data_IF_133282451608
#
_entry.id   IF_133282451608
#
_cell.length_a   1.000
_cell.length_b   1.000
_cell.length_c   1.000
_cell.angle_alpha   90.00
_cell.angle_beta   90.00
_cell.angle_gamma   90.00
#
_symmetry.space_group_name_H-M   'P 1'
#
loop_
_entity.id
_entity.type
_entity.pdbx_description
1 polymer ?
#
# COMPACT_ATOMS: atom_id res chain seq x y z
N UNK A 1 -3.70 -8.48 4.58
CA UNK A 1 -4.04 -9.85 4.60
C UNK A 1 -5.61 -10.37 5.55
N UNK A 2 -6.16 -10.83 5.61
CA UNK A 2 -7.01 -11.82 6.99
C UNK A 2 -6.99 -13.28 6.98
N UNK A 3 -7.22 -13.79 8.00
CA UNK A 3 -7.16 -14.97 8.88
C UNK A 3 -8.46 -15.55 8.70
N UNK A 4 -8.70 -16.48 8.67
CA UNK A 4 -9.72 -17.20 9.27
C UNK A 4 -11.21 -16.61 9.75
N UNK A 5 -10.48 -16.16 11.44
CA UNK A 5 -11.77 -15.27 11.81
C UNK A 5 -11.90 -14.16 12.02
N UNK A 6 -11.07 -13.56 10.27
CA UNK A 6 -11.54 -12.16 9.72
C UNK A 6 -10.23 -11.22 10.59
N UNK A 7 -9.68 -11.58 11.15
CA UNK A 7 -8.58 -11.00 11.84
C UNK A 7 -7.72 -10.09 10.55
N UNK A 8 -7.96 -8.63 10.69
CA UNK A 8 -6.73 -7.89 9.56
C UNK A 8 -5.56 -7.82 9.46
N UNK A 9 -4.84 -8.13 8.76
CA UNK A 9 -3.45 -7.70 8.81
C UNK A 9 -2.68 -6.69 8.00
N UNK A 10 -2.09 -5.83 8.18
CA UNK A 10 -1.21 -4.45 7.26
C UNK A 10 0.23 -5.33 7.79
N UNK A 11 1.34 -5.14 6.84
CA UNK A 11 2.50 -5.46 7.24
C UNK A 11 3.51 -4.38 6.17
N UNK A 12 3.80 -3.49 6.66
CA UNK A 12 5.13 -2.49 5.87
C UNK A 12 6.52 -2.66 6.29
N UNK A 13 7.25 -2.61 5.54
CA UNK A 13 8.75 -2.66 5.65
C UNK A 13 9.67 -1.57 4.91
N UNK A 14 9.96 -0.54 4.71
CA UNK A 14 11.04 -0.33 3.64
C UNK A 14 11.95 -0.82 3.28
N UNK A 15 12.84 -1.29 2.46
CA UNK A 15 13.84 -1.74 1.84
C UNK A 15 14.72 -1.18 1.87
N UNK A 16 14.86 0.36 2.14
CA UNK A 16 15.99 1.36 1.11
C UNK A 16 17.84 0.91 1.51
N UNK A 17 18.19 1.01 0.32
CA UNK A 17 19.80 0.92 0.40
C UNK A 17 20.38 2.48 1.69
N UNK A 18 19.58 3.48 1.41
CA UNK A 18 20.62 4.21 2.73
C UNK A 18 18.91 4.96 3.82
N UNK A 19 18.92 4.58 4.94
CA UNK A 19 18.46 5.45 5.66
C UNK A 19 18.39 7.14 5.39
N UNK A 20 17.30 7.55 5.69
CA UNK A 20 16.78 9.06 4.96
C UNK A 20 17.94 9.72 6.57
N UNK A 21 18.39 11.46 5.88
CA UNK A 21 19.12 11.64 7.02
C UNK A 21 18.10 11.88 7.93
N UNK A 22 18.65 11.79 9.50
CA UNK A 22 17.63 12.38 10.92
C UNK A 22 17.86 13.88 10.52
N UNK A 23 16.64 14.53 10.23
CA UNK A 23 16.27 16.03 10.55
C UNK A 23 16.13 16.42 11.65
N UNK A 24 16.56 17.97 11.97
CA UNK A 24 16.27 18.53 12.92
C UNK A 24 15.02 18.84 13.70
N UNK A 25 13.98 18.77 12.71
CA UNK A 25 12.56 19.06 12.33
C UNK A 25 11.60 18.37 13.17
N UNK A 26 12.15 17.57 13.88
CA UNK A 26 11.21 16.16 14.66
C UNK A 26 10.45 15.24 13.77
N UNK A 27 9.94 15.75 12.03
CA UNK A 27 9.42 14.36 11.48
C UNK A 27 9.93 13.27 11.43
N UNK A 28 9.69 12.60 11.13
CA UNK A 28 10.29 11.02 10.88
C UNK A 28 9.95 10.22 9.61
N UNK A 29 10.43 9.71 8.44
CA UNK A 29 9.68 8.93 7.44
C UNK A 29 9.82 7.92 8.56
N UNK A 30 9.28 6.67 7.15
CA UNK A 30 9.33 5.33 8.06
C UNK A 30 10.50 4.78 8.11
N UNK A 31 11.08 4.31 9.15
CA UNK A 31 11.71 3.88 9.30
C UNK A 31 12.21 2.27 8.94
N UNK A 32 13.42 1.37 9.06
CA UNK A 32 13.91 0.46 8.47
C UNK A 32 13.55 -0.77 9.23
N UNK A 33 12.62 -0.50 10.43
CA UNK A 33 11.88 -1.98 10.79
C UNK A 33 10.58 -2.48 10.72
N UNK A 34 10.75 -3.88 10.88
CA UNK A 34 9.04 -4.30 10.38
C UNK A 34 7.57 -4.08 10.87
N UNK A 35 7.08 -2.85 10.40
CA UNK A 35 5.76 -2.78 11.14
C UNK A 35 4.60 -3.91 10.65
N UNK A 36 4.10 -4.73 11.92
CA UNK A 36 2.93 -5.72 11.68
C UNK A 36 1.66 -4.83 12.27
N UNK A 37 0.78 -4.50 11.99
CA UNK A 37 -0.25 -4.15 12.90
C UNK A 37 -1.63 -5.32 12.03
N UNK A 38 -2.48 -5.24 13.13
CA UNK A 38 -3.68 -6.27 13.06
C UNK A 38 -4.61 -5.58 14.13
N UNK A 39 -5.94 -6.24 13.28
CA UNK A 39 -6.95 -5.85 13.81
C UNK A 39 -7.47 -6.99 15.39
N UNK A 40 -8.75 -6.89 15.94
CA UNK A 40 -9.27 -7.96 17.27
C UNK A 40 -8.31 -7.39 18.45
N UNK A 41 -7.23 -6.66 18.79
CA UNK A 41 -6.80 -5.62 19.87
C UNK A 41 -7.99 -4.56 20.24
N UNK A 42 -8.66 -4.25 20.23
CA UNK A 42 -9.65 -2.73 20.06
C UNK A 42 -10.47 -2.53 19.09
N UNK A 43 -10.27 -1.01 18.74
CA UNK A 43 -10.80 -1.14 17.71
C UNK A 43 -9.69 -0.47 16.75
N UNK A 44 -10.22 -1.00 15.44
CA UNK A 44 -8.99 -0.42 14.35
C UNK A 44 -7.78 -1.22 14.17
N UNK A 45 -7.28 -1.02 13.29
CA UNK A 45 -5.48 -1.56 13.52
C UNK A 45 -4.79 -0.82 13.94
N UNK A 46 -3.94 -2.27 15.02
CA UNK A 46 -3.02 -1.68 16.36
C UNK A 46 -1.41 -2.16 15.91
N UNK A 47 -0.36 -1.44 16.37
CA UNK A 47 0.57 -2.53 16.38
C UNK A 47 0.65 -3.86 17.33
N UNK A 48 1.51 -4.81 16.57
CA UNK A 48 2.05 -6.53 17.10
C UNK A 48 3.06 -6.04 17.22
N UNK A 49 3.41 -6.40 19.19
CA UNK A 49 4.50 -6.18 19.51
C UNK A 49 5.66 -6.92 19.02
N UNK A 50 5.23 -8.33 18.35
CA UNK A 50 6.02 -9.22 17.60
C UNK A 50 7.27 -8.50 16.72
N UNK A 51 7.03 -7.76 16.03
CA UNK A 51 7.39 -6.80 14.75
C UNK A 51 8.85 -6.17 15.30
N UNK A 52 8.73 -5.49 16.88
CA UNK A 52 9.52 -4.95 17.29
C UNK A 52 11.02 -5.57 17.27
N UNK A 53 10.91 -7.24 17.27
CA UNK A 53 12.56 -7.78 17.04
C UNK A 53 13.02 -7.85 15.93
N UNK A 54 12.29 -7.52 14.80
CA UNK A 54 12.72 -7.66 13.47
C UNK A 54 14.18 -6.75 12.91
N UNK A 55 15.23 -7.43 12.35
CA UNK A 55 16.15 -6.96 11.69
C UNK A 55 15.90 -4.88 11.16
N UNK A 56 17.23 -4.39 11.31
CA UNK A 56 17.03 -3.70 10.63
C UNK A 56 16.83 -3.04 9.31
N UNK A 57 16.43 -2.50 7.94
CA UNK A 57 16.50 -2.76 6.74
C UNK A 57 18.16 -1.94 6.51
N UNK A 58 18.87 -1.67 7.23
CA UNK A 58 20.25 -0.97 7.21
C UNK A 58 20.81 -1.98 7.07
N UNK A 59 20.56 -3.13 7.68
CA UNK A 59 21.61 -4.56 7.66
C UNK A 59 21.00 -5.54 6.72
N UNK A 60 20.30 -5.28 5.74
CA UNK A 60 19.81 -6.00 4.25
C UNK A 60 20.95 -5.81 3.33
N UNK A 61 21.05 -6.90 2.50
CA UNK A 61 21.94 -7.34 1.25
C UNK A 61 20.87 -7.17 0.37
N UNK A 62 20.67 -6.95 -1.42
CA UNK A 62 20.13 -7.47 -1.99
C UNK A 62 21.00 -8.12 -3.02
N UNK A 63 20.57 -9.57 -3.45
CA UNK A 63 21.60 -10.61 -4.37
C UNK A 63 21.31 -10.93 -5.88
N UNK A 64 21.25 -10.81 -6.71
CA UNK A 64 21.04 -11.65 -7.57
C UNK A 64 21.30 -13.27 -7.55
N UNK A 65 20.58 -14.27 -6.97
CA UNK A 65 20.94 -15.77 -6.90
C UNK A 65 20.34 -16.59 -7.94
N UNK A 66 20.16 -16.32 -8.84
CA UNK A 66 19.78 -17.29 -10.25
C UNK A 66 19.37 -15.73 -11.45
N UNK A 67 19.45 -16.69 -12.91
CA UNK A 67 19.17 -15.66 -13.99
C UNK A 67 18.34 -14.74 -13.65
N UNK A 68 17.25 -14.71 -12.58
CA UNK A 68 16.09 -13.77 -12.70
C UNK A 68 15.49 -13.64 -11.85
N UNK A 69 16.20 -14.10 -10.66
CA UNK A 69 15.91 -14.01 -9.45
C UNK A 69 16.39 -13.22 -8.25
N UNK A 70 15.87 -11.67 -7.57
CA UNK A 70 16.29 -11.09 -6.98
C UNK A 70 16.35 -12.22 -5.29
N UNK A 71 17.26 -12.19 -4.83
CA UNK A 71 17.26 -11.82 -2.68
C UNK A 71 17.46 -11.05 -2.11
N UNK A 72 17.00 -10.06 -1.30
CA UNK A 72 16.67 -9.57 -0.52
C UNK A 72 16.98 -10.21 1.19
N UNK A 73 18.00 -9.93 1.95
CA UNK A 73 17.98 -11.09 3.00
C UNK A 73 18.72 -10.30 4.17
N UNK A 74 18.68 -10.11 5.20
CA UNK A 74 19.07 -10.01 6.42
C UNK A 74 20.90 -10.48 6.30
N UNK A 75 21.74 -9.58 6.21
CA UNK A 75 23.34 -9.92 6.22
C UNK A 75 23.49 -11.03 7.59
N UNK A 76 24.59 -12.26 7.64
CA UNK A 76 24.82 -13.09 8.84
C UNK A 76 25.47 -12.02 9.66
N UNK A 77 24.64 -12.29 11.18
CA UNK A 77 25.02 -11.73 12.55
C UNK A 77 24.02 -10.60 12.67
N UNK A 78 23.06 -9.76 11.84
CA UNK A 78 22.41 -8.69 11.92
C UNK A 78 22.08 -8.59 13.21
N UNK A 79 21.80 -7.66 14.21
CA UNK A 79 20.94 -7.20 15.65
C UNK A 79 19.81 -7.28 15.06
N UNK A 80 18.87 -8.27 15.65
CA UNK A 80 17.47 -8.75 15.41
C UNK A 80 16.95 -9.99 14.86
N UNK A 81 15.84 -10.43 14.54
CA UNK A 81 15.11 -11.34 13.63
C UNK A 81 15.17 -11.14 12.19
N UNK A 82 15.31 -12.32 11.62
CA UNK A 82 16.38 -12.12 10.03
C UNK A 82 15.29 -12.06 9.28
N UNK A 83 14.91 -11.39 8.61
CA UNK A 83 14.07 -11.26 7.24
C UNK A 83 14.30 -11.92 5.53
N UNK A 84 13.77 -12.51 5.04
CA UNK A 84 14.33 -12.92 3.87
C UNK A 84 13.00 -12.53 2.50
N UNK A 85 13.38 -11.97 1.23
CA UNK A 85 12.79 -11.53 0.32
C UNK A 85 13.27 -12.33 -0.78
N UNK A 86 12.80 -13.20 -1.44
CA UNK A 86 12.71 -13.64 -2.89
C UNK A 86 11.38 -13.48 -4.18
N UNK A 87 11.97 -12.66 -4.99
CA UNK A 87 11.01 -12.38 -6.35
C UNK A 87 11.92 -12.66 -7.15
N UNK A 88 11.02 -13.21 -8.16
CA UNK A 88 10.81 -13.49 -9.67
C UNK A 88 9.97 -13.17 -10.21
N UNK A 89 9.76 -13.55 -11.99
CA UNK A 89 8.76 -13.39 -12.61
C UNK A 89 7.40 -14.08 -12.06
N UNK A 90 7.67 -15.18 -11.52
CA UNK A 90 6.44 -16.59 -11.07
C UNK A 90 6.73 -16.35 -9.52
N UNK A 91 7.56 -16.05 -8.85
CA UNK A 91 7.88 -16.69 -7.64
C UNK A 91 7.95 -15.39 -6.34
N UNK A 92 6.65 -15.18 -5.63
CA UNK A 92 7.16 -13.94 -4.60
C UNK A 92 7.45 -15.57 -3.43
N UNK A 93 7.97 -15.03 -2.35
CA UNK A 93 8.64 -15.49 -1.07
C UNK A 93 8.61 -14.68 -0.22
N UNK A 94 8.29 -13.71 0.95
CA UNK A 94 8.63 -13.36 2.12
C UNK A 94 8.32 -13.80 3.30
N UNK A 95 9.63 -13.53 4.38
CA UNK A 95 9.51 -13.79 5.31
C UNK A 95 9.82 -12.97 6.75
N UNK A 96 9.29 -12.77 7.56
CA UNK A 96 9.85 -11.99 8.71
C UNK A 96 9.83 -13.03 9.81
N UNK A 97 11.33 -13.09 10.07
CA UNK A 97 11.32 -14.22 11.26
C UNK A 97 10.37 -14.11 12.49
N UNK A 98 9.71 -15.23 12.69
CA UNK A 98 8.73 -14.87 14.17
C UNK A 98 7.21 -14.32 13.93
N UNK A 99 7.06 -13.56 12.74
CA UNK A 99 5.82 -13.05 12.13
C UNK A 99 5.16 -13.41 11.51
N UNK A 100 5.96 -13.28 10.15
CA UNK A 100 5.26 -13.84 8.91
C UNK A 100 6.07 -14.47 8.06
N UNK A 101 4.97 -15.26 7.01
CA UNK A 101 5.81 -16.64 6.26
C UNK A 101 4.68 -16.09 5.04
N UNK A 102 5.25 -16.12 3.68
CA UNK A 102 4.22 -15.95 2.61
C UNK A 102 4.59 -16.02 1.45
N UNK A 103 3.75 -16.52 0.51
CA UNK A 103 4.22 -17.40 -0.77
C UNK A 103 3.35 -16.79 -1.54
N UNK A 104 3.51 -16.63 -2.57
CA UNK A 104 2.16 -15.88 -3.71
C UNK A 104 2.97 -15.85 -5.29
N UNK A 105 2.00 -15.48 -5.75
CA UNK A 105 2.12 -15.50 -7.66
C UNK A 105 1.70 -13.97 -8.12
N UNK A 106 2.47 -13.22 -8.68
CA UNK A 106 2.11 -11.79 -9.64
C UNK A 106 0.56 -11.72 -9.82
N UNK A 107 -0.40 -10.88 -9.27
CA UNK A 107 -2.00 -11.05 -9.79
C UNK A 107 -2.28 -10.56 -11.23
N UNK A 108 -1.76 -9.43 -11.43
CA UNK A 108 -1.82 -8.89 -12.98
C UNK A 108 -0.23 -8.53 -13.70
N UNK A 109 -0.21 -8.05 -14.59
CA UNK A 109 0.75 -7.34 -15.04
C UNK A 109 1.12 -5.84 -13.89
N UNK A 110 2.31 -5.61 -13.79
CA UNK A 110 2.81 -4.48 -13.04
C UNK A 110 2.71 -3.61 -13.52
N UNK A 111 2.22 -2.56 -12.35
CA UNK A 111 1.51 -0.96 -12.58
C UNK A 111 2.73 0.09 -12.48
N UNK A 112 2.73 0.70 -13.51
CA UNK A 112 3.46 2.38 -13.78
C UNK A 112 3.12 3.13 -14.36
N UNK A 113 3.46 4.47 -12.89
CA UNK A 113 2.81 5.55 -13.63
C UNK A 113 3.86 6.78 -13.19
N UNK A 114 3.52 7.83 -13.94
CA UNK A 114 4.80 9.15 -13.62
C UNK A 114 4.25 10.25 -13.34
N UNK A 115 4.36 10.85 -12.54
CA UNK A 115 3.70 12.47 -12.15
C UNK A 115 4.91 13.49 -12.00
N UNK A 116 4.86 13.63 -13.70
CA UNK A 116 5.74 14.98 -14.12
C UNK A 116 6.19 16.22 -13.09
N UNK A 117 7.17 17.13 -13.07
CA UNK A 117 7.25 17.83 -12.57
C UNK A 117 8.64 18.59 -12.28
N UNK A 118 8.52 19.99 -12.51
CA UNK A 118 9.92 20.82 -12.69
C UNK A 118 11.04 20.50 -10.97
N UNK A 119 10.11 20.45 -10.27
CA UNK A 119 11.03 21.15 -9.04
C UNK A 119 10.55 19.45 -7.88
N UNK A 120 9.57 18.98 -8.37
CA UNK A 120 9.30 17.75 -7.92
C UNK A 120 8.72 16.62 -8.78
N UNK A 121 9.15 15.54 -8.91
CA UNK A 121 8.66 14.59 -9.64
C UNK A 121 8.88 12.77 -8.84
N UNK A 122 7.92 11.71 -9.49
CA UNK A 122 7.66 10.67 -8.68
C UNK A 122 7.42 9.99 -9.89
N UNK A 123 8.36 8.70 -10.25
CA UNK A 123 8.17 7.78 -10.80
C UNK A 123 7.82 6.50 -9.67
N UNK A 124 6.52 5.49 -10.08
CA UNK A 124 5.94 4.95 -9.38
C UNK A 124 6.07 3.48 -9.82
N UNK A 125 6.52 2.48 -9.19
CA UNK A 125 6.42 1.03 -9.69
C UNK A 125 5.43 0.76 -8.72
N UNK A 126 4.73 -0.93 -9.07
CA UNK A 126 4.54 -1.61 -8.19
C UNK A 126 4.35 -2.94 -8.73
N UNK A 127 4.29 -4.17 -7.69
CA UNK A 127 3.90 -5.79 -8.41
C UNK A 127 3.09 -5.95 -7.20
N UNK A 128 2.28 -6.35 -7.89
CA UNK A 128 1.14 -6.88 -6.46
C UNK A 128 1.29 -8.20 -6.46
N UNK A 129 0.99 -8.72 -5.51
CA UNK A 129 1.35 -10.40 -5.07
C UNK A 129 -0.07 -11.07 -4.50
N UNK A 130 -0.78 -12.03 -5.08
CA UNK A 130 -1.66 -12.70 -4.43
C UNK A 130 -1.47 -13.72 -3.31
N UNK A 131 -1.36 -13.71 -2.29
CA UNK A 131 -0.24 -14.77 -1.28
C UNK A 131 -1.23 -15.41 -0.05
N UNK A 132 -0.37 -16.57 -0.10
CA UNK A 132 -0.96 -17.43 1.53
C UNK A 132 0.02 -17.01 2.12
N UNK A 133 -0.44 -16.96 3.39
CA UNK A 133 0.37 -16.58 4.45
C UNK A 133 0.49 -17.33 5.83
N UNK A 134 1.23 -17.17 6.99
CA UNK A 134 1.18 -17.44 8.13
C UNK A 134 1.36 -15.81 9.06
N UNK A 135 0.80 -15.49 9.48
CA UNK A 135 1.00 -14.71 10.44
C UNK A 135 0.69 -14.95 12.04
N UNK A 136 2.13 -14.61 12.83
CA UNK A 136 2.11 -14.94 13.95
C UNK A 136 1.12 -16.33 14.08
N UNK A 137 1.58 -17.54 13.40
CA UNK A 137 1.11 -18.79 13.89
C UNK A 137 -0.63 -19.44 13.28
N UNK A 138 -0.67 -18.03 12.21
CA UNK A 138 -2.29 -18.71 11.65
C UNK A 138 -2.13 -18.30 10.34
N UNK A 139 -3.29 -19.12 9.57
CA UNK A 139 -3.41 -19.17 8.07
C UNK A 139 -4.14 -17.85 7.73
N UNK A 140 -3.44 -17.23 6.94
CA UNK A 140 -3.67 -16.15 6.41
C UNK A 140 -3.64 -15.37 4.85
N UNK A 141 -4.56 -15.17 3.91
CA UNK A 141 -5.39 -14.75 2.33
C UNK A 141 -4.56 -13.22 2.64
N UNK A 142 -4.22 -12.53 1.01
CA UNK A 142 -4.22 -11.63 1.30
C UNK A 142 -3.49 -10.87 -0.03
N UNK A 143 -3.26 -9.71 -0.30
CA UNK A 143 -2.42 -9.29 -1.14
C UNK A 143 -1.63 -8.41 -0.81
N UNK A 144 -0.25 -8.57 -1.10
CA UNK A 144 1.29 -8.07 -0.86
C UNK A 144 1.69 -6.98 -2.09
N UNK A 145 1.94 -6.02 -1.73
CA UNK A 145 2.37 -4.60 -2.90
C UNK A 145 4.19 -4.72 -2.70
N UNK A 146 4.71 -4.71 -3.47
CA UNK A 146 6.28 -4.47 -4.19
C UNK A 146 6.45 -3.16 -4.57
N UNK A 147 6.51 -2.13 -3.67
CA UNK A 147 6.07 -0.76 -4.24
C UNK A 147 7.62 0.41 -4.16
N UNK A 148 8.14 0.93 -5.86
CA UNK A 148 9.07 1.75 -5.60
C UNK A 148 8.82 2.79 -6.27
N UNK A 149 9.16 4.17 -5.05
CA UNK A 149 8.88 5.58 -5.56
C UNK A 149 10.54 6.10 -5.92
N UNK A 150 10.23 6.03 -7.09
CA UNK A 150 11.75 6.77 -7.94
C UNK A 150 11.05 8.48 -7.78
N UNK A 151 12.30 8.91 -7.36
CA UNK A 151 12.36 10.29 -6.84
C UNK A 151 13.26 11.22 -7.63
N UNK A 152 13.90 12.41 -7.50
CA UNK A 152 14.93 13.24 -7.72
C UNK A 152 15.84 13.40 -6.47
N UNK A 153 17.48 13.35 -6.95
CA UNK A 153 17.64 13.24 -5.66
C UNK A 153 17.51 14.49 -4.43
N UNK A 154 17.50 13.90 -3.17
CA UNK A 154 16.65 14.45 -1.71
C UNK A 154 15.32 14.13 -1.74
N UNK A 155 14.69 13.71 -3.18
CA UNK A 155 12.89 13.72 -2.86
C UNK A 155 12.91 12.32 -1.49
N UNK A 156 12.04 12.83 -1.36
CA UNK A 156 11.31 11.92 0.26
C UNK A 156 9.47 12.41 0.01
N UNK A 157 9.22 11.17 -0.32
CA UNK A 157 7.47 11.04 0.13
C UNK A 157 7.16 11.64 1.42
N UNK A 158 6.07 12.70 1.60
CA UNK A 158 5.54 13.40 2.71
C UNK A 158 6.15 14.41 2.85
N UNK A 159 7.05 14.73 2.18
CA UNK A 159 8.05 15.66 2.83
C UNK A 159 8.69 16.91 1.89
N UNK A 160 10.07 16.16 0.81
CA UNK A 160 10.35 16.78 -0.07
C UNK A 160 10.28 16.59 -1.52
N UNK A 161 9.81 17.61 -2.23
CA UNK A 161 9.97 17.29 -3.65
C UNK A 161 9.18 16.22 -4.11
N UNK A 162 8.27 16.57 -2.96
CA UNK A 162 6.94 15.54 -3.13
C UNK A 162 5.51 16.12 -4.23
N UNK A 163 5.79 15.78 -5.26
CA UNK A 163 4.75 16.00 -6.17
C UNK A 163 3.18 16.01 -6.07
N UNK A 164 2.66 14.86 -4.52
CA UNK A 164 1.65 14.98 -4.00
C UNK A 164 0.95 15.94 -3.55
N UNK A 165 1.94 16.75 -2.42
CA UNK A 165 2.10 17.97 -1.85
C UNK A 165 1.76 19.14 -2.58
N UNK A 166 2.84 18.88 -3.62
CA UNK A 166 2.65 19.99 -4.88
C UNK A 166 1.35 20.26 -5.73
N UNK A 167 0.53 18.95 -5.78
CA UNK A 167 -0.91 18.66 -6.72
C UNK A 167 -1.83 19.23 -5.13
N UNK A 168 -1.58 19.08 -3.95
CA UNK A 168 -2.87 19.45 -2.87
C UNK A 168 -3.80 18.33 -2.88
N UNK A 169 -2.83 16.28 -2.77
CA UNK A 169 -4.16 15.81 -3.00
C UNK A 169 -5.05 15.84 -1.90
N UNK A 170 -6.00 15.06 -1.99
CA UNK A 170 -7.20 14.61 -1.48
C UNK A 170 -7.36 13.34 -0.83
N UNK A 171 -6.96 12.63 -1.23
CA UNK A 171 -6.69 11.09 -1.61
C UNK A 171 -6.06 10.37 -1.97
N UNK A 172 -5.36 9.20 -1.85
CA UNK A 172 -4.72 7.97 -2.63
C UNK A 172 -5.14 6.74 -2.03
N UNK A 173 -5.59 5.80 -3.20
CA UNK A 173 -5.22 4.50 -2.92
C UNK A 173 -4.76 3.48 -3.52
N UNK A 174 -4.36 2.30 -3.05
CA UNK A 174 -3.54 1.28 -3.71
C UNK A 174 -4.43 0.16 -3.61
N UNK A 175 -5.64 -0.73 -4.30
CA UNK A 175 -6.19 -1.54 -4.26
C UNK A 175 -5.82 -2.73 -5.28
N UNK A 176 -6.57 -3.71 -4.42
CA UNK A 176 -6.65 -4.90 -5.22
C UNK A 176 -7.79 -5.65 -5.41
N UNK A 177 -8.24 -6.80 -6.16
CA UNK A 177 -9.81 -7.00 -5.97
C UNK A 177 -9.37 -8.89 -6.41
N UNK A 178 -9.74 -9.82 -6.23
CA UNK A 178 -9.49 -11.44 -6.50
C UNK A 178 -11.23 -11.56 -6.57
N UNK A 179 -11.65 -12.66 -7.09
CA UNK A 179 -13.52 -13.06 -7.85
C UNK A 179 -13.18 -14.51 -7.40
N UNK A 180 -14.07 -15.50 -7.34
CA UNK A 180 -13.85 -16.63 -7.08
C UNK A 180 -14.22 -17.75 -8.65
N UNK A 181 -14.03 -16.75 -9.35
CA UNK A 181 -14.02 -17.47 -10.61
C UNK A 181 -12.63 -16.73 -11.14
N UNK A 182 -11.40 -16.88 -10.37
CA UNK A 182 -9.90 -16.73 -10.50
C UNK A 182 -10.16 -15.24 -11.30
N UNK A 183 -10.40 -14.56 -11.83
CA UNK A 183 -9.95 -12.86 -12.03
C UNK A 183 -9.51 -12.42 -11.50
N UNK A 184 -8.83 -11.41 -11.66
CA UNK A 184 -8.31 -10.09 -10.59
C UNK A 184 -8.06 -8.28 -11.22
N UNK A 185 -8.27 -7.58 -10.47
CA UNK A 185 -7.55 -6.59 -10.67
C UNK A 185 -6.78 -5.57 -10.06
N UNK A 186 -5.82 -4.58 -9.76
CA UNK A 186 -5.36 -4.37 -8.76
C UNK A 186 -5.53 -2.76 -9.78
N UNK A 187 -5.52 -1.76 -8.73
CA UNK A 187 -4.97 -0.56 -9.28
C UNK A 187 -4.65 0.62 -8.20
N UNK A 188 -4.45 2.02 -8.62
CA UNK A 188 -4.03 2.69 -8.10
C UNK A 188 -4.88 4.36 -8.29
N UNK A 189 -5.31 4.93 -7.43
CA UNK A 189 -6.56 6.07 -7.79
C UNK A 189 -5.53 7.17 -6.86
N UNK A 190 -5.22 8.06 -7.31
CA UNK A 190 -5.13 9.40 -6.63
C UNK A 190 -5.69 10.73 -7.60
N UNK A 191 -6.17 11.38 -6.09
CA UNK A 191 -6.84 12.76 -6.63
C UNK A 191 -6.70 14.01 -5.98
N UNK A 192 -6.39 14.93 -6.29
CA UNK A 192 -6.00 16.44 -5.58
C UNK A 192 -6.44 17.52 -6.38
N UNK A 193 -6.27 18.53 -6.01
CA UNK A 193 -6.59 19.58 -6.31
C UNK A 193 -5.97 20.03 -7.66
N UNK A 194 -6.24 21.18 -8.41
CA UNK A 194 -5.48 21.74 -9.51
C UNK A 194 -5.93 20.82 -10.97
N UNK A 195 -7.10 20.06 -10.94
CA UNK A 195 -6.82 18.99 -12.06
C UNK A 195 -5.94 17.71 -11.82
N UNK A 196 -5.47 17.63 -10.89
CA UNK A 196 -4.27 16.46 -10.92
C UNK A 196 -5.39 15.09 -10.43
N UNK A 197 -4.64 14.06 -11.35
CA UNK A 197 -5.34 12.63 -11.02
C UNK A 197 -4.62 11.65 -11.26
N UNK A 198 -4.18 10.25 -10.60
CA UNK A 198 -3.65 9.14 -11.74
C UNK A 198 -4.99 8.23 -10.94
N UNK A 199 -5.53 7.59 -11.90
CA UNK A 199 -6.08 6.27 -12.01
C UNK A 199 -5.64 5.27 -13.23
N UNK A 200 -5.23 4.29 -12.68
CA UNK A 200 -4.56 2.83 -13.68
C UNK A 200 -5.23 2.58 -12.62
N UNK A 201 -5.69 1.03 -13.73
CA UNK A 201 -5.80 -0.65 -13.22
C UNK A 201 -5.63 -1.63 -14.47
N UNK A 202 -4.73 -2.65 -13.73
CA UNK A 202 -4.45 -3.73 -14.61
C UNK A 202 -5.35 -5.27 -14.18
N UNK A 203 -5.66 -5.90 -14.96
CA UNK A 203 -6.45 -6.89 -15.26
C UNK A 203 -6.11 -8.16 -15.24
N UNK A 204 -6.46 -9.19 -14.80
CA UNK A 204 -5.95 -10.63 -14.71
C UNK A 204 -5.63 -10.86 -15.98
N UNK A 205 -6.54 -10.75 -17.27
CA UNK A 205 -6.32 -11.02 -18.61
C UNK A 205 -5.40 -10.27 -19.41
N UNK A 206 -4.34 -9.59 -18.48
CA UNK A 206 -3.01 -8.90 -19.26
C UNK A 206 -3.53 -6.78 -19.74
N UNK A 207 -4.51 -6.64 -19.57
CA UNK A 207 -5.13 -5.45 -19.97
C UNK A 207 -4.54 -4.21 -18.98
N UNK A 208 -4.63 -3.55 -19.42
CA UNK A 208 -4.37 -2.20 -18.37
C UNK A 208 -4.73 -1.16 -18.87
N UNK A 209 -5.58 -0.07 -17.85
CA UNK A 209 -6.30 0.80 -18.19
C UNK A 209 -5.87 2.34 -17.84
N UNK A 210 -6.10 3.31 -17.92
CA UNK A 210 -5.76 4.76 -17.38
C UNK A 210 -6.88 5.21 -17.53
N UNK A 211 -7.41 6.56 -16.56
CA UNK A 211 -7.89 7.23 -16.76
C UNK A 211 -7.29 8.43 -16.95
N UNK A 212 -8.66 9.06 -18.26
CA UNK A 212 -8.49 10.25 -18.67
C UNK A 212 -9.20 11.47 -18.32
N UNK A 213 -10.22 11.27 -17.19
CA UNK A 213 -11.03 11.92 -16.51
C UNK A 213 -11.28 11.77 -15.24
N UNK A 214 -11.19 12.27 -13.98
CA UNK A 214 -11.44 11.59 -12.32
C UNK A 214 -12.22 12.84 -11.76
N UNK A 215 -13.07 12.60 -11.25
CA UNK A 215 -13.87 13.38 -10.20
C UNK A 215 -13.43 12.48 -9.01
N UNK A 216 -13.34 12.90 -7.78
CA UNK A 216 -13.82 12.52 -6.26
C UNK A 216 -14.65 13.17 -5.43
N UNK A 217 -15.72 12.41 -4.62
CA UNK A 217 -16.29 13.11 -3.79
C UNK A 217 -16.02 12.43 -1.72
N UNK A 218 -15.17 12.93 -1.05
CA UNK A 218 -15.14 12.44 0.16
C UNK A 218 -15.99 12.60 0.94
N UNK A 219 -17.01 10.86 1.63
CA UNK A 219 -17.93 11.06 2.60
C UNK A 219 -16.93 11.56 3.80
N UNK A 220 -17.20 12.26 4.39
CA UNK A 220 -16.39 12.55 6.05
C UNK A 220 -16.91 11.93 7.24
N UNK A 221 -16.28 10.66 8.27
CA UNK A 221 -17.01 10.42 9.34
C UNK A 221 -17.49 11.49 10.08
N UNK A 222 -18.38 11.56 11.21
CA UNK A 222 -18.88 12.86 11.86
C UNK A 222 -17.57 13.64 12.41
N UNK A 223 -16.68 12.58 13.10
CA UNK A 223 -15.53 13.46 13.52
C UNK A 223 -14.48 14.35 12.24
N UNK A 224 -14.51 14.39 11.16
CA UNK A 224 -14.31 15.07 10.68
C UNK A 224 -12.91 14.45 9.82
N UNK A 225 -12.31 12.99 10.44
CA UNK A 225 -11.13 12.97 10.19
C UNK A 225 -11.44 11.19 9.15
N UNK A 226 -12.43 10.68 10.12
CA UNK A 226 -12.03 9.44 9.20
C UNK A 226 -12.86 9.32 7.63
N UNK A 227 -12.59 8.38 6.90
CA UNK A 227 -14.53 8.70 5.89
C UNK A 227 -14.93 7.37 5.96
N UNK A 228 -16.17 7.58 5.79
CA UNK A 228 -16.90 6.79 5.50
C UNK A 228 -17.65 5.83 4.15
N UNK A 229 -16.79 6.81 3.42
CA UNK A 229 -16.68 6.30 1.91
C UNK A 229 -16.11 7.19 0.99
N UNK A 230 -15.90 7.08 -0.05
CA UNK A 230 -15.51 7.97 -1.48
C UNK A 230 -15.93 7.06 -2.69
N UNK A 231 -16.65 8.46 -3.23
CA UNK A 231 -17.01 8.65 -4.73
C UNK A 231 -16.36 8.45 -5.71
N UNK A 232 -15.82 7.90 -6.64
CA UNK A 232 -15.26 8.46 -7.94
C UNK A 232 -16.32 8.47 -9.05
N UNK A 233 -16.09 9.36 -9.98
CA UNK A 233 -16.38 9.34 -11.26
C UNK A 233 -14.89 8.99 -12.37
N UNK A 234 -14.83 8.49 -12.72
CA UNK A 234 -13.71 8.02 -13.58
C UNK A 234 -14.06 7.41 -15.08
N UNK A 235 -13.91 8.64 -15.86
CA UNK A 235 -14.16 7.57 -17.50
C UNK A 235 -15.71 7.63 -17.69
N UNK A 236 -16.29 8.81 -17.02
CA UNK A 236 -18.25 8.00 -17.11
C UNK A 236 -18.62 7.02 -16.04
N UNK A 237 -17.35 6.25 -15.41
CA UNK A 237 -17.77 5.14 -14.79
C UNK A 237 -17.61 5.52 -13.18
N UNK A 238 -19.08 5.01 -12.38
CA UNK A 238 -19.06 5.19 -11.24
C UNK A 238 -18.28 4.17 -10.52
N UNK A 239 -17.19 4.65 -9.06
CA UNK A 239 -16.65 3.94 -8.65
C UNK A 239 -16.84 4.12 -6.73
N UNK A 240 -16.43 3.12 -5.93
CA UNK A 240 -16.77 3.39 -4.48
C UNK A 240 -15.24 3.09 -3.63
N UNK A 241 -14.84 3.69 -2.93
CA UNK A 241 -13.96 2.51 -1.65
C UNK A 241 -15.02 3.09 -0.73
N UNK A 242 -15.36 1.60 -0.08
CA UNK A 242 -16.11 1.50 1.61
C UNK A 242 -14.77 1.31 2.51
N UNK A 243 -15.24 1.43 3.47
CA UNK A 243 -13.84 1.42 4.94
C UNK A 243 -14.13 0.08 5.17
N UNK A 244 -13.23 -0.47 5.54
CA UNK A 244 -13.30 -1.53 6.35
C UNK A 244 -13.63 -1.08 7.63
N UNK A 245 -14.60 -1.82 8.30
CA UNK A 245 -15.25 -1.29 9.74
C UNK A 245 -13.83 -1.26 11.16
N UNK A 246 -12.63 -2.43 10.81
CA UNK A 246 -11.17 -2.90 11.30
C UNK A 246 -10.45 -2.14 10.83
N UNK A 247 -10.47 -1.39 9.71
CA UNK A 247 -9.18 -1.13 9.19
C UNK A 247 -8.79 0.71 9.35
N UNK A 248 -9.36 1.29 10.39
CA UNK A 248 -8.55 2.27 11.02
C UNK A 248 -7.30 2.14 11.52
N UNK A 249 -6.13 2.74 10.79
CA UNK A 249 -4.80 2.83 11.63
C UNK A 249 -4.54 3.85 12.63
N UNK A 250 -4.51 2.82 14.11
CA UNK A 250 -4.96 3.61 15.31
C UNK A 250 -3.14 3.66 16.00
N UNK A 251 -2.39 4.71 14.88
CA UNK A 251 -1.04 4.88 15.71
C UNK A 251 -0.73 6.57 16.49
N UNK A 252 -2.12 7.08 16.48
CA UNK A 252 -2.41 8.11 16.89
C UNK A 252 -2.72 9.32 15.62
N UNK A 253 -2.76 10.36 16.04
CA UNK A 253 -3.56 11.57 15.23
C UNK A 253 -2.30 11.52 13.91
N UNK A 254 -2.73 11.16 12.54
CA UNK A 254 -1.96 11.84 11.61
C UNK A 254 -2.95 13.43 10.55
N UNK A 255 -1.83 13.72 10.09
CA UNK A 255 -2.63 15.01 9.00
C UNK A 255 -3.30 13.98 7.91
N UNK A 256 -2.79 12.61 7.30
CA UNK A 256 -3.42 11.62 6.23
C UNK A 256 -3.98 10.32 6.95
N UNK A 257 -4.68 10.30 7.59
CA UNK A 257 -5.54 8.95 7.98
C UNK A 257 -5.74 8.24 6.81
N UNK A 258 -5.08 6.82 7.89
CA UNK A 258 -4.65 5.74 6.70
C UNK A 258 -5.89 4.89 7.11
N UNK A 259 -6.35 4.30 6.19
CA UNK A 259 -7.27 3.02 6.37
C UNK A 259 -7.31 2.20 5.37
N UNK A 260 -7.68 0.91 5.43
CA UNK A 260 -8.58 -0.07 4.57
C UNK A 260 -9.70 0.02 4.57
N UNK A 261 -9.84 -0.37 3.11
CA UNK A 261 -11.50 -1.00 2.54
C UNK A 261 -11.48 -1.31 1.49
N UNK A 262 -12.38 -1.49 0.50
CA UNK A 262 -12.51 -1.90 -0.73
C UNK A 262 -13.19 -1.30 -1.70
N UNK A 263 -12.00 -1.18 -2.90
CA UNK A 263 -12.37 -0.31 -3.58
C UNK A 263 -13.46 -1.13 -5.05
N UNK A 264 -14.66 -1.08 -5.39
CA UNK A 264 -15.32 -1.37 -6.55
C UNK A 264 -16.03 -0.41 -7.64
N UNK A 265 -16.11 -0.95 -8.46
CA UNK A 265 -17.04 -0.19 -9.47
C UNK A 265 -18.65 -0.19 -8.75
N UNK A 266 -19.34 0.95 -8.84
CA UNK A 266 -20.60 0.99 -8.22
C UNK A 266 -21.65 -0.08 -8.96
N UNK A 267 -21.18 -0.40 -10.21
CA UNK A 267 -22.19 -0.96 -10.94
C UNK A 267 -22.15 -2.95 -11.17
N UNK A 268 -21.00 -3.07 -9.84
CA UNK A 268 -20.11 -4.30 -9.48
C UNK A 268 -20.82 -5.02 -8.83
N UNK A 269 -21.33 -6.61 -9.13
CA UNK A 269 -22.32 -6.86 -8.42
C UNK A 269 -21.55 -8.59 -7.94
N UNK A 270 -20.28 -8.63 -8.68
CA UNK A 270 -19.73 -9.38 -7.70
C UNK A 270 -18.73 -9.93 -6.41
N UNK A 271 -18.98 -10.61 -5.59
CA UNK A 271 -18.82 -10.15 -4.84
C UNK A 271 -17.24 -11.02 -4.59
N UNK A 272 -16.07 -10.35 -4.00
CA UNK A 272 -14.92 -10.75 -3.54
C UNK A 272 -14.34 -11.72 -3.12
N UNK A 273 -13.64 -12.68 -2.99
CA UNK A 273 -12.99 -13.71 -2.56
C UNK A 273 -11.95 -12.81 -1.37
N UNK A 274 -11.08 -12.00 -2.00
CA UNK A 274 -9.99 -11.31 -1.29
C UNK A 274 -9.98 -9.96 -1.87
N UNK A 275 -9.79 -9.07 -1.00
CA UNK A 275 -9.39 -8.01 -1.76
C UNK A 275 -8.76 -6.95 -0.46
N UNK A 276 -7.92 -6.25 -0.66
CA UNK A 276 -7.87 -4.75 -0.02
C UNK A 276 -7.78 -3.43 -0.74
N UNK A 277 -7.85 -2.45 -0.24
CA UNK A 277 -7.60 -1.08 -0.20
C UNK A 277 -7.00 0.07 0.32
N UNK A 278 -5.91 -0.13 0.83
CA UNK A 278 -5.13 0.50 1.40
C UNK A 278 -4.90 1.96 0.78
N UNK A 279 -5.39 2.92 1.94
CA UNK A 279 -5.15 4.58 1.50
C UNK A 279 -5.25 5.56 2.47
N UNK A 280 -5.24 6.90 2.38
CA UNK A 280 -5.81 8.03 3.10
C UNK A 280 -6.30 8.88 2.72
N UNK A 281 -6.56 9.94 3.23
CA UNK A 281 -7.32 11.10 3.03
C UNK A 281 -6.92 12.08 3.24
N UNK A 282 -7.09 13.51 3.30
CA UNK A 282 -6.52 14.16 3.47
C UNK A 282 -7.40 15.77 3.79
N UNK A 283 -7.71 15.69 5.55
CA UNK A 283 -8.76 16.44 5.59
C UNK A 283 -8.42 18.11 5.50
N UNK A 284 -7.58 18.02 5.49
CA UNK A 284 -6.83 19.76 4.97
C UNK A 284 -6.89 20.27 3.58
N UNK A 285 -6.81 19.12 3.17
CA UNK A 285 -7.46 19.52 1.47
C UNK A 285 -8.58 19.78 1.13
N UNK A 286 -9.43 19.33 1.95
CA UNK A 286 -10.97 19.78 1.59
C UNK A 286 -11.35 17.85 0.95
N UNK A 287 -12.80 17.83 1.01
CA UNK A 287 -13.31 16.38 0.64
C UNK A 287 -13.68 16.01 -1.06
N UNK A 288 -13.34 17.36 -2.10
CA UNK A 288 -13.52 17.08 -2.95
C UNK A 288 -12.77 18.45 -4.12
N UNK A 289 -12.62 18.19 -5.57
CA UNK A 289 -12.00 19.31 -5.75
C UNK A 289 -12.71 20.69 -6.07
N UNK A 290 -12.30 22.18 -5.74
CA UNK A 290 -12.63 23.40 -5.90
C UNK A 290 -13.59 23.86 -7.10
#
# INVERSE_FOLDING_TARGET
MRDDEGTLYSTMRRIAATPPEATTDGRQSLGGKHILLGSGEGDGLTMRKQARYAVDSAALTTTLTGDNTVTIASIPGAAGEPMELILDADNFRYREAGTLEATGTLVVPPLQWYVPGRDSSLLYITQTWLVEAEILGRPARGFLFWEEAWMPPGGRLYRDKDPLHDAAYTTWYSWANHWADGTAEVGHFLFGQRGFHVGVVAHSDGTVTSAHTMDAVIERAADGYWHDGINYEIDGVGWRCDPDPQGHMKLGPMPNPQQEGHMHRVSDTRTPDVWMAWGESVPANGEKRL
#
